data_IF_660634608423
#
_entry.id   IF_660634608423
#
_cell.length_a   1.000
_cell.length_b   1.000
_cell.length_c   1.000
_cell.angle_alpha   90.00
_cell.angle_beta   90.00
_cell.angle_gamma   90.00
#
_symmetry.space_group_name_H-M   'P 1'
#
loop_
_entity.id
_entity.type
_entity.pdbx_description
1 polymer ?
#
# COMPACT_ATOMS: atom_id res chain seq x y z
N UNK A 1 2.26 -3.71 -37.68
CA UNK A 1 2.98 -3.01 -38.18
C UNK A 1 2.61 -1.77 -36.76
N UNK A 2 3.28 -1.03 -36.69
CA UNK A 2 2.96 0.27 -35.27
C UNK A 2 2.85 0.89 -36.75
N UNK A 3 1.96 2.38 -36.12
CA UNK A 3 1.50 2.84 -37.04
C UNK A 3 2.28 4.45 -36.96
N UNK A 4 3.00 4.45 -35.64
CA UNK A 4 3.65 5.43 -34.88
C UNK A 4 4.91 4.87 -33.98
N UNK A 5 5.80 5.61 -34.30
CA UNK A 5 7.06 5.38 -32.97
C UNK A 5 7.52 6.37 -32.73
N UNK A 6 7.22 5.83 -30.79
CA UNK A 6 7.88 7.36 -30.31
C UNK A 6 9.41 6.91 -29.55
N UNK A 7 10.71 7.98 -29.71
CA UNK A 7 12.25 7.45 -29.51
C UNK A 7 12.45 8.24 -28.72
N UNK A 8 12.71 8.07 -27.28
CA UNK A 8 13.83 8.85 -26.33
C UNK A 8 14.89 8.38 -26.32
N UNK A 9 16.21 8.70 -26.48
CA UNK A 9 17.30 8.65 -26.55
C UNK A 9 18.51 9.51 -25.43
N UNK A 10 19.89 9.01 -25.39
CA UNK A 10 20.65 9.72 -24.89
C UNK A 10 20.48 11.18 -24.55
N UNK A 11 20.61 11.90 -26.23
CA UNK A 11 20.46 13.13 -26.61
C UNK A 11 19.30 13.86 -26.11
N UNK A 12 18.30 12.84 -26.07
CA UNK A 12 16.50 13.26 -26.32
C UNK A 12 16.16 12.81 -24.94
N UNK A 13 16.28 12.95 -24.13
CA UNK A 13 15.13 12.11 -22.88
C UNK A 13 14.54 13.19 -22.64
N UNK A 14 14.93 14.37 -23.04
CA UNK A 14 13.73 15.54 -22.34
C UNK A 14 12.60 15.65 -23.49
N UNK A 15 12.96 15.00 -24.62
CA UNK A 15 11.90 14.97 -25.43
C UNK A 15 10.37 14.79 -24.99
N UNK A 16 9.73 15.40 -25.93
CA UNK A 16 8.07 15.78 -25.49
C UNK A 16 7.62 15.37 -26.94
N UNK A 17 6.50 14.44 -26.92
CA UNK A 17 6.14 13.93 -28.33
C UNK A 17 3.95 14.44 -28.16
N UNK A 18 3.82 15.42 -29.12
CA UNK A 18 2.31 15.66 -29.63
C UNK A 18 2.05 14.12 -30.31
N UNK A 19 0.85 14.01 -30.21
CA UNK A 19 -0.31 12.82 -31.10
C UNK A 19 -0.94 13.92 -31.56
N UNK A 20 -1.19 13.44 -33.17
CA UNK A 20 -1.73 14.17 -33.94
C UNK A 20 -2.94 13.34 -34.48
N UNK A 21 -3.54 12.21 -33.92
CA UNK A 21 -4.78 11.21 -33.92
C UNK A 21 -4.39 10.24 -32.50
N UNK A 22 -5.83 9.72 -32.43
CA UNK A 22 -5.75 8.58 -31.32
C UNK A 22 -4.90 7.42 -31.17
N UNK A 23 -4.42 6.92 -30.51
CA UNK A 23 -3.26 5.87 -30.48
C UNK A 23 -3.57 4.91 -29.48
N UNK A 24 -3.38 3.68 -29.66
CA UNK A 24 -3.13 2.91 -28.18
C UNK A 24 -1.49 2.24 -28.25
N UNK A 25 -1.04 1.75 -26.80
CA UNK A 25 0.23 1.53 -26.82
C UNK A 25 0.40 -0.07 -27.33
N UNK A 26 1.31 -0.66 -28.16
CA UNK A 26 1.74 -1.81 -29.02
C UNK A 26 2.44 -2.42 -27.68
N UNK A 27 3.41 -1.69 -27.67
CA UNK A 27 4.93 -2.23 -27.25
C UNK A 27 5.97 -1.14 -26.64
N UNK A 28 6.71 -1.94 -25.72
CA UNK A 28 7.63 -0.71 -25.03
C UNK A 28 9.20 -1.49 -25.14
N UNK A 29 9.62 -1.08 -25.52
CA UNK A 29 11.55 -1.70 -25.40
C UNK A 29 12.31 -0.58 -24.81
N UNK A 30 13.55 -1.07 -24.24
CA UNK A 30 14.32 -0.55 -23.47
C UNK A 30 15.29 -1.41 -23.51
N UNK A 31 16.46 -0.25 -24.30
CA UNK A 31 18.03 -0.68 -24.59
C UNK A 31 18.78 0.07 -23.61
N UNK A 32 20.07 -0.05 -22.70
CA UNK A 32 21.16 0.58 -22.87
C UNK A 32 22.23 0.15 -23.20
N UNK A 33 22.68 1.14 -23.25
CA UNK A 33 24.48 0.50 -23.95
C UNK A 33 25.66 0.52 -22.61
N UNK A 34 25.02 0.42 -21.52
CA UNK A 34 25.81 -0.19 -20.36
C UNK A 34 24.13 -0.48 -19.44
N UNK A 35 25.09 -1.82 -19.19
CA UNK A 35 23.73 -2.56 -18.18
C UNK A 35 23.68 -1.52 -16.93
N UNK A 36 22.29 -1.85 -16.42
CA UNK A 36 22.36 -1.14 -14.83
C UNK A 36 23.25 -2.35 -13.77
N UNK A 37 24.34 -1.73 -12.88
CA UNK A 37 24.81 -2.35 -12.09
C UNK A 37 24.48 -2.19 -10.37
N UNK A 38 23.61 -1.17 -10.26
CA UNK A 38 23.05 -0.97 -8.71
C UNK A 38 21.42 -1.05 -8.25
N UNK A 39 21.23 -1.89 -9.51
CA UNK A 39 20.00 -2.50 -8.90
C UNK A 39 19.07 -2.42 -10.72
N UNK A 40 17.94 -2.58 -10.94
CA UNK A 40 17.13 -2.30 -12.21
C UNK A 40 17.44 -1.07 -12.82
N UNK A 41 16.96 -0.78 -14.23
CA UNK A 41 16.22 0.85 -14.37
C UNK A 41 15.09 0.65 -14.83
N UNK A 42 14.42 1.72 -14.30
CA UNK A 42 12.71 1.89 -13.91
C UNK A 42 12.78 2.64 -15.07
N UNK A 43 11.28 2.48 -15.79
CA UNK A 43 11.09 3.70 -16.87
C UNK A 43 9.81 3.81 -16.49
N UNK A 44 8.65 5.01 -16.96
CA UNK A 44 7.47 4.85 -17.12
C UNK A 44 7.21 6.47 -18.35
N UNK A 45 5.91 5.69 -18.95
CA UNK A 45 5.77 6.51 -19.64
C UNK A 45 4.40 7.55 -19.49
N UNK A 46 4.53 8.23 -20.04
CA UNK A 46 3.39 9.70 -19.13
C UNK A 46 2.41 10.00 -20.52
N UNK A 47 1.73 10.11 -20.59
CA UNK A 47 0.05 10.97 -20.88
C UNK A 47 -0.46 12.15 -19.96
N UNK A 48 0.00 13.50 -20.50
CA UNK A 48 0.10 14.75 -20.00
C UNK A 48 0.01 14.06 -17.94
N UNK A 49 1.19 13.76 -18.27
CA UNK A 49 1.42 13.76 -16.88
C UNK A 49 1.14 12.31 -15.96
N UNK A 50 0.19 11.47 -16.81
CA UNK A 50 -0.63 10.80 -16.14
C UNK A 50 0.33 8.98 -16.88
N UNK A 51 0.72 7.71 -16.10
CA UNK A 51 0.89 7.21 -16.62
C UNK A 51 0.12 6.09 -17.29
N UNK A 52 0.69 5.73 -18.12
CA UNK A 52 0.24 5.35 -19.49
C UNK A 52 0.00 3.61 -19.18
N UNK A 53 0.91 2.74 -18.07
CA UNK A 53 1.21 1.64 -17.60
C UNK A 53 0.09 1.35 -17.05
N UNK A 54 -0.17 -0.27 -16.88
CA UNK A 54 -1.26 -0.42 -16.23
C UNK A 54 -1.29 -0.21 -15.04
N UNK A 55 -2.24 0.54 -14.18
CA UNK A 55 -2.78 0.78 -13.06
C UNK A 55 -3.16 -0.78 -12.69
N UNK A 56 -2.89 -1.52 -12.26
CA UNK A 56 -3.88 -2.91 -11.29
C UNK A 56 -4.37 -2.26 -9.72
N UNK A 57 -5.55 -3.37 -9.25
CA UNK A 57 -5.14 -2.79 -7.71
C UNK A 57 -4.87 -4.22 -7.00
N UNK A 58 -3.74 -3.93 -6.37
CA UNK A 58 -3.85 -5.42 -5.41
C UNK A 58 -4.53 -4.96 -4.21
N UNK A 59 -5.56 -5.89 -3.77
CA UNK A 59 -6.38 -6.12 -2.53
C UNK A 59 -5.27 -7.08 -2.05
N UNK A 60 -4.88 -6.03 -0.52
CA UNK A 60 -4.18 -7.47 0.08
C UNK A 60 -5.22 -6.96 1.62
N UNK A 61 -5.04 -8.43 2.16
CA UNK A 61 -6.03 -8.82 3.59
C UNK A 61 -5.32 -8.21 4.44
N UNK A 62 -5.42 -7.35 5.53
CA UNK A 62 -5.08 -6.93 6.35
C UNK A 62 -5.55 -7.39 7.29
N UNK A 63 -5.13 -7.67 8.32
CA UNK A 63 -5.24 -8.33 9.54
C UNK A 63 -5.76 -6.82 10.62
N UNK A 64 -6.22 -6.48 10.82
CA UNK A 64 -6.47 -5.39 12.09
C UNK A 64 -7.18 -5.85 13.37
N UNK A 65 -7.13 -5.52 14.50
CA UNK A 65 -7.08 -6.89 15.27
C UNK A 65 -7.44 -4.80 16.39
N UNK A 66 -9.19 -5.15 17.13
CA UNK A 66 -9.19 -3.77 17.83
C UNK A 66 -8.71 -4.57 19.31
N UNK A 67 -9.03 -3.82 20.29
CA UNK A 67 -8.33 -3.55 21.75
C UNK A 67 -9.68 -4.56 22.49
N UNK A 68 -9.82 -4.99 23.82
CA UNK A 68 -10.70 -4.89 24.46
C UNK A 68 -11.46 -3.98 25.13
N UNK A 69 -12.81 -4.39 25.94
CA UNK A 69 -13.37 -2.79 26.29
C UNK A 69 -14.29 -3.66 27.59
N UNK A 70 -14.04 -2.71 28.42
CA UNK A 70 -14.54 -3.30 30.20
C UNK A 70 -15.31 -2.15 29.94
N UNK A 71 -16.84 -2.21 29.98
CA UNK A 71 -17.91 -1.35 30.98
C UNK A 71 -17.95 -1.27 32.07
N UNK A 72 -17.88 -0.60 32.89
CA UNK A 72 -18.05 -0.81 34.70
C UNK A 72 -18.90 0.40 35.52
N UNK A 73 -19.79 0.39 35.94
CA UNK A 73 -20.61 1.24 36.94
C UNK A 73 -20.31 1.92 38.12
N UNK A 74 -19.70 0.99 38.98
CA UNK A 74 -19.71 1.49 40.55
C UNK A 74 -17.97 1.48 40.93
N UNK A 75 -17.26 2.49 41.02
CA UNK A 75 -16.15 2.33 40.86
C UNK A 75 -15.24 2.88 41.96
N UNK A 76 -13.96 2.63 42.81
CA UNK A 76 -13.17 3.21 43.83
C UNK A 76 -11.56 3.49 42.90
N UNK A 77 -11.44 4.88 43.48
CA UNK A 77 -10.33 5.42 42.82
C UNK A 77 -10.13 5.68 41.25
N UNK A 78 -9.20 5.26 40.94
CA UNK A 78 -9.01 5.81 39.01
C UNK A 78 -8.18 4.83 39.01
N UNK A 79 -8.43 4.42 37.64
CA UNK A 79 -7.48 3.25 36.72
C UNK A 79 -6.28 4.62 36.31
N UNK A 80 -5.58 3.81 35.77
CA UNK A 80 -4.10 4.40 34.83
C UNK A 80 -3.56 3.72 33.68
N UNK A 81 -3.72 4.69 32.63
CA UNK A 81 -2.82 4.13 31.54
C UNK A 81 -1.57 3.37 31.41
N UNK A 82 -1.55 1.87 31.29
CA UNK A 82 0.16 1.51 31.23
C UNK A 82 -0.44 0.24 32.51
N UNK A 83 -1.08 0.36 33.73
CA UNK A 83 -1.47 -0.54 34.36
C UNK A 83 -1.95 -1.92 33.49
N UNK A 84 -1.92 -2.74 35.11
CA UNK A 84 -2.24 -4.28 34.95
C UNK A 84 -3.79 -3.97 35.70
N UNK A 85 -4.88 -4.63 34.69
CA UNK A 85 -5.98 -4.94 36.10
C UNK A 85 -6.10 -6.21 35.78
N UNK A 86 -6.65 -6.91 37.03
CA UNK A 86 -7.22 -8.36 37.18
C UNK A 86 -8.52 -8.33 37.59
N UNK A 87 -9.30 -9.48 36.88
CA UNK A 87 -10.40 -10.04 37.08
C UNK A 87 -10.19 -11.05 38.43
N UNK A 88 -11.49 -10.74 39.54
CA UNK A 88 -11.50 -11.62 40.74
C UNK A 88 -12.06 -13.00 40.75
N UNK A 89 -12.62 -13.11 39.76
CA UNK A 89 -13.50 -14.03 39.64
C UNK A 89 -12.72 -15.18 38.50
N UNK A 90 -12.53 -14.51 37.20
CA UNK A 90 -12.13 -14.91 36.03
C UNK A 90 -10.87 -15.28 36.15
N UNK A 91 -10.08 -14.49 36.74
CA UNK A 91 -8.77 -14.72 36.43
C UNK A 91 -7.83 -13.99 35.44
N UNK A 92 -8.80 -13.04 34.68
CA UNK A 92 -8.42 -12.17 33.89
C UNK A 92 -8.00 -10.98 33.93
N UNK A 93 -6.96 -10.63 32.95
CA UNK A 93 -6.24 -9.63 33.19
C UNK A 93 -6.05 -8.65 31.62
N UNK A 94 -5.38 -7.75 31.93
CA UNK A 94 -5.55 -6.60 30.74
C UNK A 94 -4.56 -5.75 31.27
N UNK A 95 -3.57 -4.57 30.24
CA UNK A 95 -2.78 -3.62 30.39
C UNK A 95 -4.01 -2.62 30.04
N UNK A 96 -4.40 -1.19 30.79
CA UNK A 96 -5.35 -0.30 30.31
C UNK A 96 -4.27 0.54 29.52
N UNK A 97 -4.97 0.66 28.60
CA UNK A 97 -4.85 1.63 27.59
C UNK A 97 -5.13 3.30 27.00
N UNK A 98 -6.70 2.76 27.43
CA UNK A 98 -7.20 3.89 27.78
C UNK A 98 -8.19 3.48 28.76
N UNK A 99 -8.41 5.47 29.19
CA UNK A 99 -9.43 5.78 30.74
C UNK A 99 -10.98 6.42 30.03
N UNK A 100 -11.97 6.17 30.06
CA UNK A 100 -13.02 6.82 30.02
C UNK A 100 -14.05 6.68 31.30
N UNK A 101 -14.70 7.78 31.23
CA UNK A 101 -15.97 7.17 32.31
C UNK A 101 -16.67 6.14 32.56
N UNK A 102 -16.31 5.10 33.08
CA UNK A 102 -17.67 4.11 33.33
C UNK A 102 -16.70 2.76 31.94
N UNK A 103 -15.71 3.05 31.08
CA UNK A 103 -15.14 2.72 30.57
C UNK A 103 -13.67 2.43 30.75
N UNK A 104 -12.85 1.10 30.54
CA UNK A 104 -11.25 0.79 30.59
C UNK A 104 -11.19 0.31 28.45
N UNK A 105 -10.48 0.92 28.10
CA UNK A 105 -9.80 -0.01 27.13
C UNK A 105 -8.82 -0.79 26.99
N UNK A 106 -8.81 -1.66 27.05
CA UNK A 106 -7.56 -3.02 27.65
C UNK A 106 -7.07 -3.62 26.70
N UNK A 107 -5.49 -3.97 26.73
CA UNK A 107 -4.37 -4.63 25.52
C UNK A 107 -4.68 -5.80 26.60
N UNK A 108 -4.83 -7.34 25.23
CA UNK A 108 -5.44 -8.25 26.11
C UNK A 108 -3.52 -8.81 26.12
N UNK A 109 -2.89 -9.12 27.31
CA UNK A 109 -1.72 -9.30 26.99
C UNK A 109 -0.79 -11.43 27.05
N UNK A 110 -2.31 -11.91 27.54
CA UNK A 110 -2.22 -13.71 27.57
C UNK A 110 -3.38 -14.47 27.82
N UNK A 111 -3.31 -14.99 27.03
CA UNK A 111 -5.13 -15.76 26.82
C UNK A 111 -5.79 -16.48 27.58
N UNK A 112 -6.73 -16.05 26.53
CA UNK A 112 -7.98 -16.99 27.08
C UNK A 112 -9.45 -16.71 28.16
N UNK A 113 -8.73 -16.44 29.15
CA UNK A 113 -10.16 -15.73 30.16
C UNK A 113 -10.64 -14.49 29.89
N UNK A 114 -11.32 -14.71 29.34
CA UNK A 114 -12.68 -13.32 29.69
C UNK A 114 -13.07 -12.55 31.01
N UNK A 115 -12.81 -11.39 31.09
CA UNK A 115 -13.39 -10.85 31.85
C UNK A 115 -15.14 -11.30 31.88
N UNK A 116 -15.25 -11.43 33.25
CA UNK A 116 -17.24 -12.17 33.60
C UNK A 116 -17.90 -10.44 34.16
N UNK A 117 -19.21 -10.65 33.57
CA UNK A 117 -20.01 -9.43 34.02
C UNK A 117 -20.10 -9.63 35.58
N UNK A 118 -20.27 -8.63 36.38
CA UNK A 118 -20.22 -8.74 37.99
C UNK A 118 -19.42 -8.91 38.54
N UNK A 119 -18.32 -9.14 37.92
CA UNK A 119 -16.68 -9.28 39.06
C UNK A 119 -16.39 -8.21 39.25
N UNK A 120 -15.22 -8.35 40.01
CA UNK A 120 -14.64 -6.80 40.19
C UNK A 120 -13.51 -7.15 39.74
N UNK A 121 -13.05 -6.07 38.98
CA UNK A 121 -11.77 -6.00 38.30
C UNK A 121 -11.27 -4.94 39.70
N UNK A 122 -9.42 -5.22 39.26
CA UNK A 122 -8.57 -4.60 40.17
C UNK A 122 -7.39 -3.82 39.70
N UNK A 123 -7.01 -2.97 39.71
CA UNK A 123 -5.71 -1.95 39.27
C UNK A 123 -4.78 -2.32 40.25
N UNK A 124 -3.51 -3.33 39.76
CA UNK A 124 -2.19 -3.55 40.40
C UNK A 124 -1.31 -2.67 41.27
N UNK A 125 -1.26 -1.22 40.17
CA UNK A 125 -0.83 -0.06 40.60
C UNK A 125 -1.68 1.03 41.56
N UNK A 126 -2.57 1.06 41.14
CA UNK A 126 -3.61 2.22 41.40
C UNK A 126 -4.46 1.34 42.78
N UNK A 127 -4.92 0.46 42.72
CA UNK A 127 -5.24 -0.41 43.91
C UNK A 127 -7.22 0.04 42.98
N UNK A 128 -7.35 0.67 42.21
CA UNK A 128 -8.71 0.91 41.91
C UNK A 128 -9.34 -0.36 41.57
N UNK A 129 -10.68 0.13 41.92
CA UNK A 129 -11.58 -1.52 41.66
C UNK A 129 -12.68 -0.61 40.99
N UNK A 130 -13.49 -1.52 40.17
CA UNK A 130 -15.10 -1.53 39.76
C UNK A 130 -15.38 -2.83 39.44
N UNK A 131 -17.14 -3.30 39.27
CA UNK A 131 -17.73 -3.90 38.54
C UNK A 131 -18.00 -4.14 37.27
N UNK A 132 -17.66 -5.27 36.43
CA UNK A 132 -17.73 -5.47 35.27
C UNK A 132 -19.13 -5.27 34.99
N UNK A 133 -19.84 -4.69 33.87
CA UNK A 133 -21.15 -4.42 33.81
C UNK A 133 -21.49 -4.97 32.12
N UNK A 134 -19.58 -4.54 31.73
CA UNK A 134 -20.10 -5.02 30.27
C UNK A 134 -18.39 -5.73 29.88
N UNK A 135 -18.58 -7.04 29.41
CA UNK A 135 -16.99 -7.22 28.16
C UNK A 135 -17.01 -7.23 26.87
N UNK A 136 -16.36 -6.43 25.69
CA UNK A 136 -15.95 -7.15 24.82
C UNK A 136 -14.67 -7.54 23.72
N UNK A 137 -14.76 -8.77 23.76
CA UNK A 137 -13.54 -8.76 23.69
C UNK A 137 -13.01 -8.97 22.41
N UNK A 138 -11.23 -8.36 21.97
CA UNK A 138 -10.64 -7.90 21.09
C UNK A 138 -10.88 -8.94 19.60
N UNK A 139 -11.31 -8.02 18.69
CA UNK A 139 -11.84 -8.62 17.89
C UNK A 139 -10.67 -8.58 16.66
N UNK A 140 -10.52 -9.67 15.69
CA UNK A 140 -9.33 -9.76 14.77
C UNK A 140 -10.67 -9.69 13.40
N UNK A 141 -10.39 -8.60 12.60
CA UNK A 141 -10.84 -8.41 11.21
C UNK A 141 -10.18 -8.17 10.04
N UNK A 142 -10.74 -8.84 9.31
CA UNK A 142 -9.61 -8.91 7.48
C UNK A 142 -10.24 -7.64 7.33
N UNK A 143 -9.53 -6.62 6.64
CA UNK A 143 -10.15 -5.32 6.22
C UNK A 143 -9.28 -5.44 5.14
N UNK A 144 -10.35 -5.55 3.68
CA UNK A 144 -9.43 -5.54 2.58
C UNK A 144 -8.66 -3.99 2.02
N UNK A 145 -7.40 -4.14 1.86
CA UNK A 145 -6.55 -2.77 1.47
C UNK A 145 -6.26 -2.55 -0.07
N UNK A 146 -7.26 -2.15 -0.86
CA UNK A 146 -6.84 -1.85 -1.87
C UNK A 146 -5.67 -1.02 -2.36
N UNK A 147 -4.44 -1.44 -2.53
CA UNK A 147 -3.60 -0.23 -3.22
C UNK A 147 -3.24 -0.43 -4.34
N UNK A 148 -3.25 1.03 -4.95
CA UNK A 148 -3.40 1.24 -6.17
C UNK A 148 -1.35 0.83 -6.87
N UNK A 149 -1.33 -0.09 -7.87
CA UNK A 149 0.18 -0.86 -8.00
C UNK A 149 0.16 -0.36 -9.93
N UNK A 150 1.04 0.80 -10.22
CA UNK A 150 1.57 0.99 -10.89
C UNK A 150 2.70 0.05 -11.69
N UNK A 151 1.94 -0.41 -12.90
CA UNK A 151 2.93 -1.55 -13.06
C UNK A 151 4.33 -0.38 -14.50
N UNK A 152 5.82 -0.72 -13.97
CA UNK A 152 6.20 0.08 -14.77
C UNK A 152 7.57 -0.85 -15.23
N UNK A 153 8.14 -0.37 -16.61
CA UNK A 153 9.17 -0.94 -17.66
C UNK A 153 9.96 -0.86 -16.97
N UNK A 154 10.48 -1.95 -17.28
CA UNK A 154 12.38 -2.73 -16.41
C UNK A 154 13.38 -3.09 -17.30
N UNK A 155 14.69 -2.70 -16.70
CA UNK A 155 15.51 -3.44 -17.81
C UNK A 155 16.18 -4.24 -16.08
N UNK A 156 16.51 -5.21 -16.28
CA UNK A 156 17.01 -5.55 -15.17
C UNK A 156 18.73 -5.91 -14.77
N UNK A 157 18.90 -5.78 -13.88
CA UNK A 157 20.61 -5.86 -13.41
C UNK A 157 21.12 -6.54 -14.29
N UNK A 158 22.38 -6.07 -15.45
CA UNK A 158 23.26 -6.59 -15.71
C UNK A 158 22.73 -7.28 -17.46
N UNK A 159 21.44 -6.43 -17.76
CA UNK A 159 20.79 -6.41 -18.82
C UNK A 159 21.03 -5.47 -20.08
N UNK A 160 20.93 -5.55 -20.99
CA UNK A 160 21.07 -4.39 -21.72
C UNK A 160 20.14 -4.19 -22.54
N UNK A 161 18.73 -4.91 -22.51
CA UNK A 161 17.91 -5.27 -23.53
C UNK A 161 16.85 -5.90 -22.68
N UNK A 162 15.51 -4.94 -22.85
CA UNK A 162 14.37 -5.65 -22.64
C UNK A 162 13.22 -5.49 -23.83
N UNK A 163 12.90 -6.47 -24.45
CA UNK A 163 11.56 -6.50 -24.88
C UNK A 163 10.54 -6.89 -24.31
N UNK A 164 9.35 -6.31 -23.13
CA UNK A 164 8.29 -6.31 -22.56
C UNK A 164 7.56 -5.95 -23.42
N UNK A 165 6.49 -6.55 -24.27
CA UNK A 165 5.45 -5.65 -25.18
C UNK A 165 4.23 -5.61 -24.25
N UNK A 166 4.09 -6.24 -22.84
CA UNK A 166 3.29 -6.70 -22.26
C UNK A 166 2.52 -6.11 -21.15
N UNK A 167 2.82 -5.10 -20.91
CA UNK A 167 2.85 -4.33 -19.48
C UNK A 167 2.11 -3.36 -19.38
N UNK A 168 1.32 -2.54 -20.99
CA UNK A 168 0.22 -2.34 -20.75
C UNK A 168 -1.57 -2.71 -20.32
N UNK A 169 -0.94 -3.78 -19.99
CA UNK A 169 -2.46 -4.88 -19.86
C UNK A 169 -3.35 -5.09 -20.53
N UNK A 170 -4.48 -5.83 -20.37
CA UNK A 170 -5.35 -6.09 -21.61
C UNK A 170 -6.25 -4.97 -21.54
N UNK A 171 -6.39 -3.92 -20.54
CA UNK A 171 -7.40 -2.57 -20.91
C UNK A 171 -5.88 -1.26 -21.43
N UNK A 172 -5.49 -1.51 -22.37
CA UNK A 172 -4.62 -1.15 -22.70
C UNK A 172 -5.08 1.02 -22.70
N UNK A 173 -4.50 2.00 -22.31
CA UNK A 173 -4.95 3.32 -22.74
C UNK A 173 -5.30 3.62 -23.98
N UNK A 174 -6.09 4.92 -24.31
CA UNK A 174 -6.38 5.29 -25.49
C UNK A 174 -5.58 6.54 -25.14
N UNK A 175 -4.84 6.93 -25.99
CA UNK A 175 -3.56 8.35 -25.78
C UNK A 175 -4.78 9.41 -26.74
N UNK A 176 -4.92 10.35 -26.23
CA UNK A 176 -5.90 10.81 -27.49
C UNK A 176 -5.56 11.80 -28.20
N UNK A 177 -5.68 12.32 -29.55
CA UNK A 177 -4.92 13.22 -29.89
C UNK A 177 -4.78 14.87 -29.61
N UNK A 178 -3.72 15.15 -29.53
CA UNK A 178 -3.18 16.46 -28.67
C UNK A 178 -2.61 16.12 -27.72
N UNK A 179 -2.26 15.05 -26.90
CA UNK A 179 -1.96 14.68 -25.47
C UNK A 179 -0.36 14.53 -26.22
N UNK A 180 0.18 15.29 -24.80
CA UNK A 180 1.92 15.17 -24.23
C UNK A 180 1.86 14.03 -24.21
N UNK A 181 2.89 13.35 -24.93
CA UNK A 181 3.79 11.69 -24.14
C UNK A 181 5.02 11.80 -24.06
N UNK A 182 5.42 11.65 -22.75
CA UNK A 182 7.20 12.16 -22.10
C UNK A 182 7.19 10.65 -21.75
N UNK A 183 8.39 10.37 -21.40
CA UNK A 183 9.44 9.79 -21.05
C UNK A 183 9.77 10.37 -19.38
N UNK A 184 9.58 9.33 -18.28
CA UNK A 184 9.82 9.46 -17.22
C UNK A 184 11.09 8.37 -16.41
N UNK A 185 12.49 8.39 -16.16
CA UNK A 185 13.00 7.48 -15.68
C UNK A 185 12.97 7.64 -13.79
N UNK A 186 12.53 6.80 -13.83
CA UNK A 186 11.88 6.84 -12.38
C UNK A 186 13.40 6.34 -11.28
N UNK A 187 14.09 5.62 -11.98
CA UNK A 187 15.50 4.91 -11.38
C UNK A 187 16.01 4.51 -12.46
N UNK A 188 17.69 4.73 -12.35
CA UNK A 188 18.56 4.21 -13.36
C UNK A 188 19.36 3.42 -13.21
N UNK A 189 19.46 2.63 -11.88
CA UNK A 189 20.19 1.41 -11.32
C UNK A 189 21.42 1.73 -11.78
N UNK A 190 22.15 2.78 -11.73
CA UNK A 190 23.34 2.75 -12.78
C UNK A 190 23.66 2.57 -14.21
N UNK A 191 22.28 2.42 -15.09
CA UNK A 191 22.15 1.64 -16.49
C UNK A 191 23.08 3.49 -17.05
N UNK A 192 23.69 3.20 -18.41
CA UNK A 192 23.71 4.10 -19.41
C UNK A 192 23.89 4.17 -20.84
N UNK A 193 23.30 5.16 -21.24
CA UNK A 193 23.16 5.09 -23.05
C UNK A 193 21.94 4.54 -23.15
N UNK A 194 20.82 5.04 -22.44
CA UNK A 194 19.69 4.36 -22.63
C UNK A 194 18.47 5.01 -23.53
N UNK A 195 18.15 4.09 -24.54
CA UNK A 195 17.35 4.14 -25.01
C UNK A 195 15.68 3.63 -24.54
N UNK A 196 14.62 4.46 -25.04
CA UNK A 196 13.20 3.77 -25.24
C UNK A 196 12.53 3.84 -26.21
N UNK A 197 11.96 3.19 -26.95
CA UNK A 197 11.09 3.08 -28.02
C UNK A 197 9.94 2.82 -27.18
N UNK A 198 8.47 3.25 -27.89
CA UNK A 198 6.98 2.86 -27.99
C UNK A 198 6.76 2.75 -28.95
N UNK A 199 5.86 1.73 -29.13
CA UNK A 199 5.49 1.41 -30.90
C UNK A 199 3.66 1.67 -30.11
N UNK A 200 2.73 2.18 -31.26
CA UNK A 200 1.51 2.87 -31.34
C UNK A 200 1.18 2.18 -32.67
N UNK A 201 -0.14 1.60 -32.49
CA UNK A 201 -1.62 1.43 -33.62
C UNK A 201 -2.48 2.82 -33.34
N UNK A 202 -2.97 3.04 -34.36
CA UNK A 202 -4.21 4.01 -34.55
C UNK A 202 -5.25 3.32 -34.14
N UNK A 203 -6.16 4.02 -33.38
CA UNK A 203 -7.60 3.71 -32.76
C UNK A 203 -8.48 4.24 -33.99
N UNK A 204 -9.00 2.89 -34.61
CA UNK A 204 -9.91 3.57 -35.61
C UNK A 204 -11.41 2.96 -35.10
#
# INVERSE_FOLDING_TARGET
MADRILVWSPSTHDAVFYLDEDYSPDALRIHAKDAPTLGDLVVDILDDGVSVMETGTNTIQKMTKTNGQIWYGTYSGTFQVGELVSGGSSGAYGEVISTASGMLEILHTTPTTAFTVTETITGATSLATATVDAWVAPQEYDTPETTARTSNARLGQGETLNEEAEDFGPDKPTLQKGSLVTLSILKSGGANGVTVQLELSKVT
#
